data_IF_998286622839
#
_entry.id   IF_998286622839
#
_cell.length_a   1.000
_cell.length_b   1.000
_cell.length_c   1.000
_cell.angle_alpha   90.00
_cell.angle_beta   90.00
_cell.angle_gamma   90.00
#
_symmetry.space_group_name_H-M   'P 1'
#
loop_
_entity.id
_entity.type
_entity.pdbx_description
1 polymer ?
#
# COMPACT_ATOMS: atom_id res chain seq x y z
N UNK A 1 12.42 19.77 2.53
CA UNK A 1 12.88 20.36 1.02
C UNK A 1 12.87 19.37 0.01
N UNK A 2 14.38 19.03 0.26
CA UNK A 2 14.33 17.65 -0.79
C UNK A 2 13.18 16.53 -1.03
N UNK A 3 12.56 15.95 0.26
CA UNK A 3 11.92 15.15 -0.37
C UNK A 3 10.33 15.81 -0.86
N UNK A 4 10.10 17.06 -0.64
CA UNK A 4 8.85 17.69 -1.46
C UNK A 4 9.37 17.67 -2.49
N UNK A 5 10.63 18.59 -3.00
CA UNK A 5 10.83 18.78 -4.44
C UNK A 5 10.84 17.17 -5.05
N UNK A 6 11.19 16.43 -4.47
CA UNK A 6 11.18 14.75 -5.16
C UNK A 6 9.54 14.21 -5.21
N UNK A 7 8.86 14.50 -4.44
CA UNK A 7 7.60 14.17 -4.16
C UNK A 7 6.82 14.70 -5.30
N UNK A 8 6.67 16.48 -5.46
CA UNK A 8 5.84 17.65 -6.05
C UNK A 8 6.08 17.02 -7.53
N UNK A 9 7.51 16.89 -7.59
CA UNK A 9 8.47 16.57 -9.33
C UNK A 9 7.48 15.37 -9.94
N UNK A 10 7.56 14.16 -9.34
CA UNK A 10 7.52 12.67 -9.60
C UNK A 10 5.92 13.24 -9.77
N UNK A 11 4.73 13.76 -8.54
CA UNK A 11 3.43 14.04 -8.98
C UNK A 11 3.28 14.81 -9.83
N UNK A 12 4.06 15.79 -10.62
CA UNK A 12 3.47 16.70 -11.57
C UNK A 12 3.88 16.10 -12.79
N UNK A 13 4.94 15.32 -12.80
CA UNK A 13 4.68 14.06 -13.96
C UNK A 13 4.06 13.21 -14.23
N UNK A 14 3.29 12.73 -13.37
CA UNK A 14 2.09 11.77 -13.33
C UNK A 14 0.37 12.85 -13.66
N UNK A 15 0.16 13.65 -12.94
CA UNK A 15 -1.13 14.72 -13.08
C UNK A 15 -0.51 15.99 -12.76
N UNK A 16 -0.34 17.25 -12.96
CA UNK A 16 -0.28 18.67 -12.57
C UNK A 16 -1.50 18.64 -11.70
N UNK A 17 -2.77 18.32 -11.49
CA UNK A 17 -3.93 17.71 -10.34
C UNK A 17 -3.17 17.41 -8.95
N UNK A 18 -2.21 16.32 -9.24
CA UNK A 18 -1.53 15.79 -8.01
C UNK A 18 -0.38 16.14 -7.03
N UNK A 19 -0.28 17.39 -7.81
CA UNK A 19 1.06 18.31 -7.33
C UNK A 19 0.88 19.63 -6.87
N UNK A 20 -0.72 20.07 -7.13
CA UNK A 20 -1.56 21.18 -6.78
C UNK A 20 -2.06 20.68 -5.61
N UNK A 21 -2.54 19.06 -5.56
CA UNK A 21 -3.29 18.42 -3.82
C UNK A 21 -1.80 18.67 -3.33
N UNK A 22 -0.95 18.33 -3.37
CA UNK A 22 0.00 18.00 -2.49
C UNK A 22 1.16 19.09 -2.18
N UNK A 23 0.93 20.47 -3.14
CA UNK A 23 1.10 21.36 -2.61
C UNK A 23 0.32 22.31 -1.23
N UNK A 24 -0.95 22.51 -2.01
CA UNK A 24 -1.88 22.98 -1.06
C UNK A 24 -1.83 21.89 0.70
N UNK A 25 -1.45 21.05 0.64
CA UNK A 25 -1.40 20.34 1.75
C UNK A 25 0.09 20.41 2.55
N UNK A 26 1.39 21.02 2.26
CA UNK A 26 2.61 21.53 2.35
C UNK A 26 2.13 22.99 2.78
N UNK A 27 1.39 24.06 2.11
CA UNK A 27 1.66 25.22 2.47
C UNK A 27 0.45 25.82 3.43
N UNK A 28 -0.85 24.74 3.53
CA UNK A 28 -1.78 25.12 4.50
C UNK A 28 -0.99 24.19 6.05
N UNK A 29 0.01 23.67 6.44
CA UNK A 29 0.06 23.13 7.29
C UNK A 29 -0.56 21.77 7.75
N UNK A 30 -1.14 21.07 6.64
CA UNK A 30 -2.33 19.07 6.99
C UNK A 30 -1.08 18.64 6.99
N UNK A 31 0.30 18.68 7.24
CA UNK A 31 1.36 17.48 7.50
C UNK A 31 2.06 17.97 8.74
N UNK A 32 1.66 16.88 10.24
CA UNK A 32 2.58 17.02 11.01
C UNK A 32 3.59 16.13 11.33
N UNK A 33 4.73 16.76 10.80
CA UNK A 33 5.83 15.81 10.10
C UNK A 33 6.81 14.72 11.03
N UNK A 34 7.34 15.81 12.67
CA UNK A 34 8.42 15.43 13.28
C UNK A 34 8.35 14.69 14.11
N UNK A 35 8.45 13.58 14.77
CA UNK A 35 8.48 12.65 16.12
C UNK A 35 8.25 13.91 17.14
N UNK A 36 7.56 14.20 18.38
CA UNK A 36 7.10 14.17 19.38
C UNK A 36 7.15 14.01 20.74
N UNK A 37 7.74 13.57 21.65
CA UNK A 37 6.84 12.92 23.11
C UNK A 37 5.32 13.04 23.22
N UNK A 38 4.74 12.03 22.95
CA UNK A 38 3.66 11.69 23.34
C UNK A 38 2.31 11.42 22.29
N UNK A 39 3.49 11.73 20.84
CA UNK A 39 2.75 11.67 19.73
C UNK A 39 2.53 10.26 19.45
N UNK A 40 1.31 9.96 18.42
CA UNK A 40 1.00 8.55 17.92
C UNK A 40 1.98 8.23 17.01
N UNK A 41 2.77 7.08 17.32
CA UNK A 41 3.60 6.24 16.12
C UNK A 41 3.09 5.82 15.23
N UNK A 42 3.72 6.26 14.34
CA UNK A 42 3.08 5.23 12.73
C UNK A 42 3.02 6.99 11.93
N UNK A 43 2.41 6.23 10.69
CA UNK A 43 1.68 7.67 10.35
C UNK A 43 0.45 7.24 9.30
N UNK A 44 -0.54 8.26 9.58
CA UNK A 44 -1.99 8.12 8.91
C UNK A 44 -2.03 9.24 7.73
N UNK A 45 -3.14 9.11 7.17
CA UNK A 45 -4.01 10.27 6.29
C UNK A 45 -5.39 9.87 7.14
N UNK A 46 -5.67 11.23 7.50
CA UNK A 46 -6.95 11.27 8.30
C UNK A 46 -7.68 12.28 7.56
N UNK A 47 -9.06 11.20 7.26
CA UNK A 47 -10.01 12.13 6.51
C UNK A 47 -11.35 11.89 7.88
N UNK A 48 -12.02 13.18 7.77
CA UNK A 48 -12.76 13.63 9.13
C UNK A 48 -13.99 13.99 8.08
N UNK A 49 -15.57 14.06 8.65
CA UNK A 49 -17.03 14.20 7.80
C UNK A 49 -16.59 15.29 7.52
N UNK A 50 -17.64 15.24 5.94
CA UNK A 50 -18.02 16.45 5.44
C UNK A 50 -16.81 18.03 5.02
N UNK A 51 -16.41 18.52 6.03
CA UNK A 51 -16.15 19.90 6.17
C UNK A 51 -14.57 20.25 6.36
N UNK A 52 -14.14 18.95 7.53
CA UNK A 52 -12.67 18.64 7.70
C UNK A 52 -11.66 19.37 6.60
N UNK A 53 -10.69 19.63 6.41
CA UNK A 53 -9.32 19.04 5.94
C UNK A 53 -8.61 18.03 6.24
N UNK A 54 -8.23 17.20 5.12
CA UNK A 54 -7.70 16.08 5.47
C UNK A 54 -6.28 16.91 6.26
N UNK A 55 -5.98 15.41 7.09
CA UNK A 55 -4.75 15.68 8.05
C UNK A 55 -3.51 14.37 7.80
N UNK A 56 -2.21 14.59 7.48
CA UNK A 56 -1.38 13.76 7.46
C UNK A 56 -0.43 14.02 8.82
N UNK A 57 -0.44 12.67 9.58
CA UNK A 57 0.78 12.48 10.91
C UNK A 57 1.56 11.64 10.40
N UNK A 58 2.63 12.36 10.55
CA UNK A 58 4.22 11.35 10.48
C UNK A 58 4.81 11.64 11.56
N UNK A 59 5.94 10.27 11.20
CA UNK A 59 6.97 10.47 12.39
C UNK A 59 8.20 10.74 11.73
N UNK A 60 8.76 11.88 10.75
CA UNK A 60 9.55 11.67 9.70
C UNK A 60 11.07 12.17 10.74
N UNK A 61 11.94 11.08 10.16
CA UNK A 61 13.54 11.12 10.57
C UNK A 61 14.57 11.46 9.71
N UNK A 62 14.09 11.80 8.38
CA UNK A 62 15.17 12.10 7.31
C UNK A 62 15.54 10.88 6.69
N UNK A 63 14.87 9.80 6.59
CA UNK A 63 15.23 8.34 6.13
C UNK A 63 14.39 8.20 4.58
N UNK A 64 15.09 7.72 3.20
CA UNK A 64 14.20 7.66 2.98
C UNK A 64 12.87 6.82 2.71
N UNK A 65 12.93 6.29 3.72
CA UNK A 65 11.25 5.21 3.81
C UNK A 65 10.58 6.45 4.34
N UNK A 66 11.09 7.41 4.91
CA UNK A 66 10.09 8.47 5.19
C UNK A 66 9.05 9.45 4.62
N UNK A 67 10.12 8.99 3.38
CA UNK A 67 9.64 9.48 1.60
C UNK A 67 8.76 8.87 0.84
N UNK A 68 9.06 7.88 1.17
CA UNK A 68 7.93 7.16 0.93
C UNK A 68 6.80 7.09 1.71
N UNK A 69 7.23 6.74 2.75
CA UNK A 69 5.55 7.18 3.69
C UNK A 69 4.72 8.19 3.32
N UNK A 70 5.81 9.45 3.23
CA UNK A 70 4.89 11.05 2.90
C UNK A 70 4.21 10.57 1.52
N UNK A 71 4.59 9.76 0.58
CA UNK A 71 4.29 9.78 -0.83
C UNK A 71 2.84 8.76 -0.61
N UNK A 72 2.84 7.53 0.51
CA UNK A 72 1.67 6.79 0.54
C UNK A 72 0.56 7.01 1.29
N UNK A 73 1.18 8.31 2.42
CA UNK A 73 -0.55 9.19 2.87
C UNK A 73 -0.74 10.10 2.04
N UNK A 74 0.09 10.54 0.85
CA UNK A 74 -0.29 11.23 -0.16
C UNK A 74 -1.01 10.86 -0.93
N UNK A 75 -1.20 9.66 -1.30
CA UNK A 75 -1.97 9.34 -2.32
C UNK A 75 -3.42 9.01 -1.55
N UNK A 76 -3.66 8.72 0.03
CA UNK A 76 -4.92 8.56 0.42
C UNK A 76 -5.32 10.33 0.36
N UNK A 77 -4.73 10.69 0.72
CA UNK A 77 -5.12 12.38 0.64
C UNK A 77 -5.67 12.49 -0.46
N UNK A 78 -4.81 12.35 -1.81
CA UNK A 78 -5.08 12.49 -3.39
C UNK A 78 -6.44 11.52 -3.78
N UNK A 79 -7.11 10.65 -3.10
CA UNK A 79 -7.88 10.15 -3.24
C UNK A 79 -9.26 10.98 -2.58
N UNK A 80 -9.04 11.13 -1.11
CA UNK A 80 -9.73 11.35 -0.46
C UNK A 80 -10.27 13.32 -1.33
N UNK A 81 -9.33 13.90 -1.36
CA UNK A 81 -9.18 15.00 -2.35
C UNK A 81 -10.06 14.67 -3.58
N UNK A 82 -10.11 14.00 -4.87
CA UNK A 82 -10.38 13.68 -5.86
C UNK A 82 -12.33 13.17 -5.40
N UNK A 83 -11.79 12.92 -4.43
CA UNK A 83 -13.79 12.25 -4.14
C UNK A 83 -14.33 13.15 -3.59
N UNK A 84 -14.01 14.10 -3.19
CA UNK A 84 -14.28 15.25 -2.09
C UNK A 84 -15.52 16.27 -3.24
N UNK A 85 -14.20 16.26 -4.25
CA UNK A 85 -14.56 17.05 -5.54
C UNK A 85 -15.75 16.40 -6.19
N UNK A 86 -15.79 15.27 -6.61
CA UNK A 86 -16.77 14.41 -7.05
C UNK A 86 -18.14 13.88 -6.77
N UNK A 87 -17.98 13.79 -5.58
CA UNK A 87 -19.29 13.18 -4.55
C UNK A 87 -19.64 14.02 -3.90
N UNK A 88 -21.25 13.83 -3.53
CA UNK A 88 -22.08 13.58 -2.30
C UNK A 88 -21.55 13.05 -1.12
N UNK A 89 -21.94 13.87 0.06
CA UNK A 89 -20.92 13.62 0.82
C UNK A 89 -21.14 11.87 1.65
N UNK A 90 -22.23 11.31 1.41
CA UNK A 90 -22.22 10.26 1.59
C UNK A 90 -21.62 8.89 0.75
N UNK A 91 -21.23 9.50 -0.35
CA UNK A 91 -20.46 8.25 -1.29
C UNK A 91 -19.05 8.51 -1.11
N UNK A 92 -18.47 9.19 0.17
CA UNK A 92 -16.92 10.01 0.26
C UNK A 92 -16.32 8.98 0.41
N UNK A 93 -16.54 7.75 0.93
CA UNK A 93 -15.58 7.02 2.16
C UNK A 93 -15.12 5.77 0.69
N UNK A 94 -14.00 5.64 0.64
CA UNK A 94 -13.40 4.25 -0.27
C UNK A 94 -13.84 2.84 0.61
N UNK A 95 -13.93 1.89 -0.43
CA UNK A 95 -14.30 0.18 -0.13
C UNK A 95 -12.74 0.08 0.27
N UNK A 96 -12.82 -0.72 1.63
CA UNK A 96 -11.73 -1.29 1.79
C UNK A 96 -10.90 -2.24 1.15
N UNK A 97 -11.20 -2.53 0.19
CA UNK A 97 -10.50 -3.90 -1.01
C UNK A 97 -9.22 -2.83 -1.42
N UNK A 98 -10.03 -1.51 -1.90
CA UNK A 98 -9.21 -0.18 -3.11
C UNK A 98 -8.78 0.47 -1.94
N UNK A 99 -8.50 0.45 -0.65
CA UNK A 99 -8.12 1.75 0.20
C UNK A 99 -6.68 2.13 -0.33
N UNK A 100 -5.79 0.66 -0.12
CA UNK A 100 -4.29 1.15 -0.63
C UNK A 100 -3.63 1.21 -1.96
N UNK A 101 -4.42 1.15 -2.93
CA UNK A 101 -4.34 1.63 -4.63
C UNK A 101 -3.66 2.67 -4.56
N UNK A 102 -4.34 3.95 -3.88
CA UNK A 102 -4.00 5.19 -4.13
C UNK A 102 -2.74 5.47 -3.75
N UNK A 103 -2.08 4.78 -2.26
CA UNK A 103 -1.23 4.83 -1.45
C UNK A 103 -0.04 4.12 -1.99
N UNK A 104 -0.36 2.95 -2.48
CA UNK A 104 0.68 1.93 -3.04
C UNK A 104 1.28 2.69 -4.44
N UNK A 105 0.17 3.32 -5.10
CA UNK A 105 0.74 3.59 -6.59
C UNK A 105 1.32 4.94 -6.53
N UNK A 106 1.43 5.90 -6.06
CA UNK A 106 2.10 7.18 -5.35
C UNK A 106 3.39 6.72 -4.83
N UNK A 107 3.69 5.92 -3.57
CA UNK A 107 4.93 5.26 -3.23
C UNK A 107 5.52 4.61 -4.43
N UNK A 108 4.62 3.98 -5.09
CA UNK A 108 6.11 3.75 -6.24
C UNK A 108 6.65 4.19 -7.38
N UNK A 109 5.66 5.09 -7.66
CA UNK A 109 6.54 6.57 -8.78
C UNK A 109 7.40 7.03 -7.80
N UNK A 110 7.51 7.63 -6.66
CA UNK A 110 8.49 8.20 -5.66
C UNK A 110 9.66 7.53 -6.04
N UNK A 111 9.56 6.39 -5.67
CA UNK A 111 10.72 5.22 -5.14
C UNK A 111 11.35 5.13 -6.70
N UNK A 112 10.67 4.75 -7.74
CA UNK A 112 11.35 4.74 -8.99
C UNK A 112 12.50 5.95 -9.42
N UNK A 113 11.81 7.48 -9.27
CA UNK A 113 11.92 8.50 -9.50
C UNK A 113 13.41 8.82 -8.14
N UNK A 114 13.38 8.65 -7.54
CA UNK A 114 14.60 8.02 -6.57
C UNK A 114 15.79 7.51 -7.26
N UNK A 115 15.39 6.18 -7.38
CA UNK A 115 16.30 5.21 -7.65
C UNK A 115 17.00 5.40 -9.25
N UNK A 116 15.95 6.08 -10.14
CA UNK A 116 16.76 6.72 -11.42
C UNK A 116 17.98 7.55 -11.10
N UNK A 117 17.73 8.05 -10.19
CA UNK A 117 19.05 9.00 -9.94
C UNK A 117 20.40 8.34 -8.76
N UNK A 118 20.07 7.13 -8.27
CA UNK A 118 21.02 6.47 -7.79
C UNK A 118 22.48 6.09 -8.44
N UNK A 119 23.45 5.63 -7.33
CA UNK A 119 24.13 4.29 -8.13
C UNK A 119 23.64 3.18 -8.03
N UNK A 120 24.42 2.42 -8.88
CA UNK A 120 23.88 0.75 -9.13
C UNK A 120 24.05 0.34 -7.31
N UNK A 121 24.47 0.34 -6.43
CA UNK A 121 24.55 -0.26 -5.41
C UNK A 121 23.26 -0.27 -4.29
N UNK A 122 23.31 1.55 -4.57
CA UNK A 122 21.80 1.91 -4.05
C UNK A 122 20.59 1.43 -4.52
N UNK A 123 20.87 1.06 -6.09
CA UNK A 123 19.75 0.96 -7.19
C UNK A 123 18.99 -0.77 -6.54
N UNK A 124 20.39 -1.32 -6.21
CA UNK A 124 19.80 -2.83 -5.96
C UNK A 124 19.79 -2.91 -4.71
N UNK A 125 20.04 -1.91 -3.62
CA UNK A 125 19.56 -1.99 -2.12
C UNK A 125 18.25 -1.48 -2.35
N UNK A 126 17.59 -0.47 -3.24
CA UNK A 126 16.15 -0.14 -3.14
C UNK A 126 15.49 -0.88 -4.04
N UNK A 127 15.88 -2.07 -5.10
CA UNK A 127 14.82 -3.28 -5.46
C UNK A 127 15.17 -4.03 -4.43
N UNK A 128 15.77 -4.93 -3.82
CA UNK A 128 15.73 -5.50 -2.29
C UNK A 128 14.55 -5.21 -1.34
N UNK A 129 14.58 -3.93 -1.06
CA UNK A 129 14.01 -3.10 0.03
C UNK A 129 12.18 -3.46 -0.51
N UNK A 130 12.10 -3.38 -2.10
CA UNK A 130 10.70 -3.35 -2.62
C UNK A 130 10.35 -5.08 -2.65
N UNK A 131 11.42 -5.50 -2.89
CA UNK A 131 10.76 -6.85 -2.81
C UNK A 131 10.31 -7.23 -1.96
N UNK A 132 11.10 -7.19 -0.30
CA UNK A 132 10.42 -7.71 0.76
C UNK A 132 9.59 -6.67 1.49
N UNK A 133 9.45 -5.34 1.02
CA UNK A 133 8.04 -4.76 1.33
C UNK A 133 6.73 -5.32 0.39
N UNK A 134 6.93 -5.89 -0.95
CA UNK A 134 5.87 -6.78 -1.66
C UNK A 134 5.43 -8.13 -1.22
N UNK A 135 6.94 -8.93 -0.48
CA UNK A 135 6.04 -10.00 0.04
C UNK A 135 5.75 -9.90 0.93
N UNK A 136 5.98 -8.56 2.08
CA UNK A 136 5.51 -8.41 3.13
C UNK A 136 3.88 -8.07 2.89
N UNK A 137 3.87 -7.48 2.06
CA UNK A 137 2.29 -7.30 1.78
C UNK A 137 1.43 -7.80 0.91
N UNK A 138 2.06 -8.65 0.10
CA UNK A 138 1.29 -9.55 -0.59
C UNK A 138 1.19 -11.22 0.31
N UNK A 139 2.23 -11.55 0.19
CA UNK A 139 2.33 -12.69 0.65
C UNK A 139 1.78 -13.02 2.36
N UNK A 140 2.62 -12.35 2.65
CA UNK A 140 2.24 -12.24 4.69
C UNK A 140 0.96 -11.47 4.76
N UNK A 141 0.55 -10.57 4.29
CA UNK A 141 -0.94 -10.24 4.63
C UNK A 141 -1.57 -12.01 4.08
N UNK A 142 -1.84 -12.33 3.23
CA UNK A 142 -2.63 -13.08 2.73
C UNK A 142 -2.54 -14.51 3.32
N UNK A 143 -1.50 -14.77 4.52
CA UNK A 143 -1.12 -15.54 4.84
C UNK A 143 -1.95 -15.35 6.56
N UNK A 144 -1.83 -14.19 6.35
CA UNK A 144 -2.75 -13.68 7.68
C UNK A 144 -4.31 -13.33 7.41
N UNK A 145 -4.86 -12.93 6.41
CA UNK A 145 -6.00 -13.51 5.96
C UNK A 145 -6.37 -14.76 5.71
N UNK A 146 -5.81 -15.93 5.96
CA UNK A 146 -6.19 -17.28 5.92
C UNK A 146 -6.24 -17.41 7.43
N UNK A 147 -4.86 -16.97 8.49
CA UNK A 147 -5.15 -17.48 9.90
C UNK A 147 -6.46 -16.61 10.46
N UNK A 148 -7.28 -15.67 9.70
CA UNK A 148 -8.04 -14.66 10.32
C UNK A 148 -9.36 -15.68 10.04
N UNK A 149 -9.05 -16.14 8.87
CA UNK A 149 -10.43 -17.17 8.01
C UNK A 149 -10.46 -18.27 8.84
N UNK A 150 -9.57 -19.00 8.91
CA UNK A 150 -8.96 -20.29 10.55
C UNK A 150 -9.53 -19.53 11.65
N UNK A 151 -9.63 -19.38 12.43
CA UNK A 151 -9.70 -18.84 13.57
C UNK A 151 -11.05 -18.34 13.60
N UNK A 152 -11.37 -17.71 12.91
CA UNK A 152 -12.98 -17.05 12.84
C UNK A 152 -13.67 -18.43 12.92
N UNK A 153 -13.66 -19.46 11.80
CA UNK A 153 -14.14 -20.76 11.30
C UNK A 153 -14.26 -21.56 12.97
N UNK A 154 -12.75 -21.68 13.23
CA UNK A 154 -12.65 -22.70 14.72
C UNK A 154 -13.54 -21.80 15.62
N UNK A 155 -13.89 -20.74 15.85
CA UNK A 155 -14.44 -19.92 17.39
C UNK A 155 -16.14 -20.50 17.00
N UNK A 156 -16.63 -20.23 15.86
CA UNK A 156 -17.38 -20.08 15.31
C UNK A 156 -18.31 -22.36 15.82
N UNK A 157 -17.54 -23.13 15.44
CA UNK A 157 -17.29 -24.53 15.75
C UNK A 157 -17.28 -24.48 16.95
N UNK A 158 -16.55 -24.18 17.72
CA UNK A 158 -16.04 -24.68 19.42
C UNK A 158 -16.21 -24.00 20.39
N UNK A 159 -16.17 -22.30 19.89
CA UNK A 159 -16.80 -21.14 20.96
C UNK A 159 -15.25 -21.60 21.81
N UNK A 160 -15.02 -21.01 22.63
CA UNK A 160 -13.46 -20.39 23.25
C UNK A 160 -12.62 -21.29 22.69
N UNK A 161 -11.30 -20.55 22.15
CA UNK A 161 -10.05 -21.03 21.63
C UNK A 161 -9.24 -20.61 22.87
N UNK A 162 -8.42 -21.22 23.25
CA UNK A 162 -7.10 -20.57 24.03
C UNK A 162 -5.72 -20.14 23.31
N UNK A 163 -4.83 -19.48 24.28
CA UNK A 163 -4.06 -19.07 23.41
C UNK A 163 -3.18 -19.75 22.75
N UNK A 164 -3.04 -20.97 22.56
CA UNK A 164 -1.90 -22.04 22.13
C UNK A 164 -2.47 -22.39 21.33
N UNK A 165 -3.50 -22.72 20.99
CA UNK A 165 -4.34 -22.96 19.76
C UNK A 165 -4.48 -21.30 18.78
N UNK A 166 -4.47 -20.45 19.21
CA UNK A 166 -4.37 -19.50 18.56
C UNK A 166 -2.87 -18.80 17.65
N UNK A 167 -2.03 -19.03 18.78
CA UNK A 167 -0.73 -19.57 18.22
C UNK A 167 -0.05 -20.40 17.61
N UNK A 168 -0.89 -21.87 17.79
CA UNK A 168 -0.28 -22.70 16.45
C UNK A 168 -1.14 -22.46 15.49
N UNK A 169 -2.22 -21.70 15.32
CA UNK A 169 -3.01 -21.44 14.24
C UNK A 169 -2.14 -20.18 13.55
N UNK A 170 -1.54 -19.17 14.08
CA UNK A 170 -1.45 -18.23 13.36
C UNK A 170 0.34 -18.37 12.78
N UNK A 171 0.89 -19.27 13.71
CA UNK A 171 2.58 -19.91 13.02
C UNK A 171 2.41 -20.88 12.03
N UNK A 172 1.47 -21.58 11.81
CA UNK A 172 0.69 -22.49 10.29
C UNK A 172 0.82 -21.51 9.65
N UNK A 173 0.43 -20.67 9.64
CA UNK A 173 -0.12 -20.05 8.51
C UNK A 173 1.02 -19.40 7.96
N UNK A 174 2.00 -18.44 8.63
CA UNK A 174 3.18 -17.72 8.59
C UNK A 174 3.96 -18.99 7.98
N UNK A 175 3.86 -19.97 8.77
CA UNK A 175 4.85 -21.19 7.82
C UNK A 175 4.74 -21.26 6.06
N UNK A 176 3.48 -21.67 5.91
CA UNK A 176 3.18 -21.25 4.32
C UNK A 176 3.83 -19.89 3.68
N UNK A 177 3.86 -19.40 4.13
CA UNK A 177 4.48 -17.41 3.65
C UNK A 177 5.77 -17.79 3.79
N UNK A 178 6.72 -18.23 4.72
CA UNK A 178 7.88 -17.72 4.68
C UNK A 178 8.86 -19.45 4.28
N UNK A 179 7.64 -20.41 4.39
CA UNK A 179 8.59 -21.34 3.44
C UNK A 179 9.46 -22.17 4.10
N UNK A 180 10.55 -22.92 4.00
CA UNK A 180 11.07 -23.67 4.56
C UNK A 180 12.51 -22.98 4.55
N UNK A 181 12.86 -21.51 4.63
CA UNK A 181 13.56 -20.60 4.25
C UNK A 181 13.69 -20.05 6.01
N UNK A 182 12.43 -19.52 6.76
CA UNK A 182 13.09 -19.10 8.12
C UNK A 182 12.23 -20.43 8.46
N UNK A 183 13.00 -20.61 10.19
CA UNK A 183 12.69 -21.64 11.16
C UNK A 183 11.84 -20.60 11.71
N UNK A 184 10.81 -20.95 12.08
CA UNK A 184 9.67 -20.94 13.50
C UNK A 184 9.69 -21.76 14.53
N UNK A 185 9.64 -20.99 15.75
CA UNK A 185 10.06 -21.85 17.12
C UNK A 185 8.55 -21.49 17.68
N UNK A 186 8.21 -21.95 19.22
CA UNK A 186 7.37 -21.75 19.92
C UNK A 186 7.16 -20.20 20.25
N UNK A 187 8.22 -19.17 19.96
CA UNK A 187 8.08 -17.80 20.63
C UNK A 187 7.41 -17.22 19.32
N UNK A 188 7.55 -17.57 17.74
CA UNK A 188 6.57 -17.39 16.79
C UNK A 188 5.29 -16.80 17.15
N UNK A 189 4.62 -17.59 17.58
CA UNK A 189 3.36 -17.91 18.36
C UNK A 189 2.42 -16.73 18.44
N UNK A 190 3.01 -15.90 19.29
CA UNK A 190 2.49 -14.50 19.55
C UNK A 190 3.12 -13.07 18.64
N UNK A 191 3.28 -13.06 17.65
CA UNK A 191 4.00 -12.54 16.57
C UNK A 191 2.55 -11.49 16.42
N UNK A 192 1.37 -12.54 15.80
CA UNK A 192 -0.10 -11.41 16.24
C UNK A 192 -0.28 -10.45 17.09
N UNK A 193 0.07 -10.85 18.05
CA UNK A 193 -0.41 -9.65 19.33
C UNK A 193 -0.02 -8.26 19.06
N UNK A 194 1.53 -8.21 18.58
CA UNK A 194 1.71 -6.60 18.59
C UNK A 194 0.79 -5.95 16.91
N UNK A 195 0.16 -6.64 16.52
CA UNK A 195 -0.21 -6.51 14.43
C UNK A 195 -1.82 -5.95 14.84
N UNK A 196 -1.45 -5.02 15.04
CA UNK A 196 -2.73 -3.89 15.51
C UNK A 196 -4.14 -4.28 14.19
N UNK A 197 -4.03 -4.60 12.61
CA UNK A 197 -4.44 -4.19 11.87
C UNK A 197 -5.27 -6.17 11.96
N UNK A 198 -4.93 -7.07 12.38
CA UNK A 198 -5.45 -8.33 13.02
C UNK A 198 -7.01 -7.67 13.71
N UNK A 199 -7.28 -6.81 14.43
CA UNK A 199 -8.35 -6.16 15.36
C UNK A 199 -9.36 -5.51 14.19
N UNK A 200 -9.13 -5.67 13.07
CA UNK A 200 -9.59 -4.40 12.03
C UNK A 200 -10.22 -5.56 10.65
N UNK A 201 -11.27 -5.79 11.28
CA UNK A 201 -12.13 -7.52 10.75
C UNK A 201 -12.09 -7.33 9.04
N UNK A 202 -11.12 -8.56 8.94
CA UNK A 202 -10.75 -9.17 7.51
C UNK A 202 -9.99 -8.05 6.44
N UNK A 203 -9.53 -6.63 7.50
CA UNK A 203 -9.18 -5.81 6.54
C UNK A 203 -7.32 -5.94 6.09
N UNK A 204 -6.76 -6.82 6.30
CA UNK A 204 -5.60 -7.12 5.77
C UNK A 204 -5.16 -7.48 4.13
N UNK A 205 -6.36 -8.21 3.78
CA UNK A 205 -5.93 -8.31 2.22
C UNK A 205 -6.45 -7.29 1.36
N UNK A 206 -6.74 -6.05 1.83
CA UNK A 206 -6.63 -4.82 1.42
C UNK A 206 -5.53 -4.49 0.89
N UNK A 207 -3.94 -4.80 1.83
CA UNK A 207 -2.87 -4.70 1.34
C UNK A 207 -2.24 -5.23 -0.13
N UNK A 208 -2.76 -6.58 0.06
CA UNK A 208 -2.59 -7.41 -0.99
C UNK A 208 -3.42 -7.23 -2.56
N UNK A 209 -4.19 -6.81 -2.15
CA UNK A 209 -5.26 -6.32 -3.45
C UNK A 209 -5.15 -5.05 -3.92
N UNK A 210 -4.83 -4.01 -2.59
CA UNK A 210 -4.08 -2.71 -3.33
C UNK A 210 -3.01 -2.72 -3.71
N UNK A 211 -1.94 -3.37 -3.63
CA UNK A 211 -0.83 -3.32 -4.05
C UNK A 211 -0.80 -3.93 -5.32
N UNK A 212 -1.71 -5.32 -5.97
CA UNK A 212 -1.61 -5.77 -7.51
C UNK A 212 -2.27 -4.71 -8.33
N UNK A 213 -3.83 -4.54 -7.48
CA UNK A 213 -4.13 -3.60 -8.61
C UNK A 213 -3.38 -2.01 -8.57
N UNK A 214 -2.74 -1.61 -7.76
CA UNK A 214 -1.52 -0.51 -8.01
C UNK A 214 -0.50 -0.96 -8.95
N UNK A 215 -0.29 -2.06 -8.97
CA UNK A 215 1.32 -2.40 -9.96
C UNK A 215 0.84 -2.49 -11.29
N UNK A 216 -1.00 -2.97 -11.43
CA UNK A 216 -2.08 -2.86 -12.65
C UNK A 216 -1.38 -1.62 -13.03
N UNK A 217 -2.30 -0.97 -12.83
CA UNK A 217 -2.54 0.43 -12.78
C UNK A 217 -0.68 1.33 -13.39
N UNK A 218 0.15 1.00 -12.72
CA UNK A 218 0.93 1.77 -12.76
C UNK A 218 1.67 0.95 -13.98
N UNK A 219 1.91 -0.28 -14.37
CA UNK A 219 2.40 -0.67 -16.11
C UNK A 219 1.38 -0.09 -16.82
N UNK A 220 0.09 0.22 -16.71
CA UNK A 220 -0.95 0.53 -17.88
C UNK A 220 -0.50 1.99 -18.02
N UNK A 221 0.19 2.66 -16.68
CA UNK A 221 0.39 4.48 -17.50
C UNK A 221 1.74 4.27 -17.97
N UNK A 222 2.75 3.27 -17.21
CA UNK A 222 3.78 3.34 -18.10
C UNK A 222 3.87 3.43 -19.35
N UNK A 223 2.97 2.58 -20.02
CA UNK A 223 2.64 2.29 -21.45
C UNK A 223 1.95 3.14 -21.69
N UNK A 224 0.68 3.60 -21.61
CA UNK A 224 0.01 5.19 -21.69
C UNK A 224 -0.22 5.73 -21.26
N UNK A 225 0.47 6.94 -20.93
CA UNK A 225 0.11 7.74 -20.13
C UNK A 225 -0.93 8.33 -19.96
N UNK A 226 -1.53 8.53 -20.78
CA UNK A 226 -3.46 8.75 -20.80
C UNK A 226 -3.98 8.20 -20.19
N UNK A 227 -3.52 6.83 -19.73
CA UNK A 227 -4.03 6.03 -18.93
C UNK A 227 -4.61 6.83 -17.15
N UNK A 228 -3.69 7.68 -17.27
CA UNK A 228 -3.84 8.52 -16.17
C UNK A 228 -5.03 8.96 -15.43
N UNK A 229 -6.07 9.24 -16.48
CA UNK A 229 -7.28 9.67 -16.56
C UNK A 229 -8.23 8.31 -16.10
N UNK A 230 -7.85 7.29 -15.97
CA UNK A 230 -8.88 6.19 -15.66
C UNK A 230 -8.17 5.79 -14.40
N UNK A 231 -7.20 6.10 -13.86
CA UNK A 231 -6.45 6.02 -11.69
C UNK A 231 -7.42 7.29 -11.61
N UNK A 232 -7.54 8.41 -12.08
CA UNK A 232 -8.38 9.50 -11.58
C UNK A 232 -9.80 9.28 -11.69
N UNK A 233 -9.95 8.25 -12.38
CA UNK A 233 -11.53 8.39 -12.30
C UNK A 233 -12.01 7.66 -11.38
N UNK A 234 -11.01 6.65 -11.31
CA UNK A 234 -11.25 5.49 -10.15
C UNK A 234 -11.03 5.98 -8.95
N UNK A 235 -9.93 7.11 -8.61
CA UNK A 235 -9.85 7.63 -7.29
C UNK A 235 -10.99 8.59 -6.93
N UNK A 236 -11.85 8.90 -8.09
CA UNK A 236 -12.86 9.98 -8.21
C UNK A 236 -14.01 9.21 -7.59
N UNK A 237 -14.17 7.83 -7.25
CA UNK A 237 -15.39 7.15 -7.67
C UNK A 237 -15.57 6.32 -6.28
N UNK A 238 -15.61 6.70 -5.14
CA UNK A 238 -15.45 6.97 -3.80
C UNK A 238 -16.33 5.45 -3.46
N UNK A 239 -17.43 5.74 -3.12
CA UNK A 239 -18.24 4.73 -2.88
C UNK A 239 -19.95 4.71 -3.64
N UNK A 240 -19.62 5.01 -4.81
CA UNK A 240 -20.88 5.64 -5.78
C UNK A 240 -20.87 4.18 -6.45
N UNK A 241 -20.02 2.97 -6.64
CA UNK A 241 -20.40 1.98 -6.87
C UNK A 241 -19.69 0.89 -6.08
N UNK A 242 -20.19 -0.44 -6.72
CA UNK A 242 -19.42 -2.04 -6.05
C UNK A 242 -17.95 -1.96 -6.41
N UNK A 243 -17.15 -2.04 -6.13
CA UNK A 243 -15.81 -2.09 -6.84
C UNK A 243 -15.73 -2.46 -8.14
N UNK A 244 -16.48 -3.89 -8.26
CA UNK A 244 -16.38 -4.61 -9.43
C UNK A 244 -16.94 -3.83 -10.46
N UNK A 245 -17.81 -3.01 -10.13
CA UNK A 245 -18.14 -2.16 -11.61
C UNK A 245 -17.53 -1.15 -11.39
N UNK A 246 -16.86 -0.65 -10.52
CA UNK A 246 -15.64 0.70 -10.70
C UNK A 246 -14.57 0.43 -11.50
N UNK A 247 -14.14 -1.15 -11.88
CA UNK A 247 -13.27 -1.71 -12.08
C UNK A 247 -13.63 -1.39 -13.78
N UNK A 248 -15.09 -2.57 -13.84
CA UNK A 248 -15.58 -3.18 -15.25
C UNK A 248 -15.52 -1.47 -15.93
N UNK A 249 -16.16 -0.49 -15.88
CA UNK A 249 -16.55 0.62 -16.08
C UNK A 249 -15.05 1.33 -16.59
N UNK A 250 -14.04 0.98 -15.98
CA UNK A 250 -12.19 1.04 -16.32
C UNK A 250 -11.65 0.31 -17.70
N UNK A 251 -12.83 -0.80 -17.85
CA UNK A 251 -12.25 -2.17 -18.78
C UNK A 251 -11.37 -2.76 -17.88
N UNK A 252 -11.75 -2.88 -16.84
CA UNK A 252 -10.79 -3.89 -15.65
C UNK A 252 -11.72 -5.11 -15.65
N UNK A 253 -11.51 -6.12 -15.55
CA UNK A 253 -11.70 -7.31 -14.95
C UNK A 253 -10.91 -7.85 -13.85
N UNK A 254 -11.82 -7.63 -12.64
CA UNK A 254 -10.82 -7.75 -11.65
C UNK A 254 -10.95 -9.07 -11.14
N UNK A 255 -11.88 -10.21 -11.72
CA UNK A 255 -12.54 -11.29 -11.02
C UNK A 255 -11.77 -12.22 -11.83
N UNK A 256 -10.96 -11.99 -13.23
CA UNK A 256 -10.06 -12.57 -13.68
C UNK A 256 -8.99 -12.99 -13.06
N UNK A 257 -8.52 -14.18 -13.12
CA UNK A 257 -6.94 -14.87 -12.50
C UNK A 257 -5.97 -13.92 -13.19
N UNK A 258 -5.58 -13.70 -14.33
CA UNK A 258 -4.78 -12.84 -15.21
C UNK A 258 -4.68 -11.64 -14.88
N UNK A 259 -5.69 -11.14 -14.55
CA UNK A 259 -5.48 -9.25 -13.62
C UNK A 259 -4.39 -9.43 -12.42
N UNK A 260 -4.98 -10.40 -11.70
CA UNK A 260 -4.15 -10.75 -10.79
C UNK A 260 -2.41 -11.48 -10.88
N UNK A 261 -2.31 -11.68 -11.84
CA UNK A 261 -1.01 -12.24 -12.17
C UNK A 261 -0.16 -11.18 -13.09
N UNK A 262 -0.82 -10.22 -13.54
CA UNK A 262 -0.49 -9.06 -14.39
C UNK A 262 0.40 -8.00 -13.33
N UNK A 263 0.33 -8.15 -11.94
CA UNK A 263 0.40 -7.46 -10.26
C UNK A 263 1.50 -8.28 -9.94
N UNK A 264 1.03 -9.67 -10.06
CA UNK A 264 2.63 -10.45 -9.56
C UNK A 264 3.78 -11.06 -10.91
N UNK A 265 3.48 -10.37 -11.84
CA UNK A 265 4.39 -10.73 -12.98
C UNK A 265 5.42 -9.32 -12.93
N UNK A 266 4.92 -8.07 -12.23
CA UNK A 266 5.70 -6.84 -12.07
C UNK A 266 6.80 -7.25 -10.61
N UNK A 267 6.47 -8.59 -9.85
CA UNK A 267 7.23 -8.84 -8.64
C UNK A 267 8.29 -9.65 -8.96
N UNK A 268 7.78 -10.67 -9.72
CA UNK A 268 8.74 -11.69 -10.59
C UNK A 268 9.76 -10.67 -11.63
N UNK A 269 9.41 -9.77 -12.74
CA UNK A 269 10.38 -8.89 -13.06
C UNK A 269 11.38 -8.20 -12.35
N UNK A 270 11.53 -7.45 -11.26
CA UNK A 270 11.76 -6.58 -10.12
C UNK A 270 12.92 -7.49 -9.83
N UNK A 271 12.22 -8.83 -9.21
CA UNK A 271 13.43 -9.89 -9.27
C UNK A 271 14.56 -10.58 -9.76
N UNK A 272 14.01 -10.97 -11.23
CA UNK A 272 15.23 -10.53 -12.04
C UNK A 272 15.89 -9.39 -12.57
N UNK A 273 15.59 -8.28 -12.36
CA UNK A 273 16.19 -6.76 -12.52
C UNK A 273 17.08 -7.11 -11.38
N UNK A 274 17.04 -7.14 -10.03
CA UNK A 274 17.47 -7.49 -8.84
C UNK A 274 18.79 -8.36 -8.97
N UNK A 275 18.80 -9.45 -9.56
CA UNK A 275 19.48 -10.71 -9.67
C UNK A 275 20.59 -10.27 -10.88
N UNK A 276 19.70 -9.40 -12.23
CA UNK A 276 20.99 -9.10 -12.79
C UNK A 276 21.64 -7.97 -12.10
N UNK A 277 21.13 -7.07 -11.45
CA UNK A 277 22.14 -6.28 -11.09
C UNK A 277 23.21 -6.60 -9.90
N UNK A 278 22.78 -7.53 -9.04
CA UNK A 278 23.61 -8.21 -8.19
C UNK A 278 24.58 -8.74 -8.68
N UNK A 279 24.61 -9.82 -10.13
CA UNK A 279 25.46 -10.19 -10.65
C UNK A 279 26.60 -9.55 -11.61
N UNK A 280 25.91 -8.03 -12.20
CA UNK A 280 27.01 -6.79 -12.47
C UNK A 280 27.44 -6.32 -11.34
N UNK A 281 27.55 -6.47 -10.11
CA UNK A 281 28.25 -6.14 -9.02
C UNK A 281 29.01 -6.53 -7.84
N UNK A 282 28.71 -8.33 -8.92
CA UNK A 282 29.84 -9.39 -8.32
C UNK A 282 29.05 -10.08 -7.06
N UNK A 283 27.67 -9.57 -6.67
CA UNK A 283 27.46 -10.41 -5.27
C UNK A 283 26.01 -11.59 -5.82
#
# INVERSE_FOLDING_TARGET
KKTVDLIWNTFNNLDPEFSLIFKDFVENGQIDVFPKKGKRNGAFCMSLPQETPVYILLNFSNKLSDSLILAHEMGHAINDTLVRKSLHALYRDVYTATAEVASTFCEDFVLEKFSQNADKETQLALKMMKLNDDVSAIHRQIACYTFEQEIHKNYRVKGYLAKEQIGALFRKHMKAYLGDYVELTEESDNWWVPWSHIRMYFYVYSYASGLLISKYMQNAVRRDNNFINKVKEFLSAGLSESPKNIFMKLGIDITKKDFWNTGLNEVEQLLGEAETLAKQLGK
#
